data_IF_360782876815
#
_entry.id   IF_360782876815
#
_cell.length_a   1.000
_cell.length_b   1.000
_cell.length_c   1.000
_cell.angle_alpha   90.00
_cell.angle_beta   90.00
_cell.angle_gamma   90.00
#
_symmetry.space_group_name_H-M   'P 1'
#
loop_
_entity.id
_entity.type
_entity.pdbx_description
1 polymer ?
#
# COMPACT_ATOMS: atom_id res chain seq x y z
N UNK A 1 7.15 9.50 -1.88
CA UNK A 1 5.91 9.94 -1.18
C UNK A 1 4.70 9.94 -2.37
N UNK A 2 3.56 9.65 -2.10
CA UNK A 2 2.42 8.69 -3.11
C UNK A 2 2.00 10.32 -3.70
N UNK A 3 1.90 9.95 -4.81
CA UNK A 3 1.16 11.48 -5.93
C UNK A 3 0.04 11.43 -6.13
N UNK A 4 -0.97 10.09 -6.62
CA UNK A 4 -2.20 9.67 -6.94
C UNK A 4 -2.58 8.51 -6.07
N UNK A 5 -3.61 8.61 -5.91
CA UNK A 5 -4.38 7.29 -5.21
C UNK A 5 -5.33 6.98 -5.92
N UNK A 6 -5.89 5.65 -6.89
CA UNK A 6 -6.94 5.34 -7.51
C UNK A 6 -8.04 5.26 -6.59
N UNK A 7 -9.09 5.78 -6.71
CA UNK A 7 -10.22 5.92 -6.18
C UNK A 7 -11.30 4.57 -5.84
N UNK A 8 -11.75 4.42 -5.03
CA UNK A 8 -12.60 2.74 -4.24
C UNK A 8 -10.94 1.90 -4.55
N UNK A 9 -10.05 2.02 -4.90
CA UNK A 9 -8.84 1.25 -4.57
C UNK A 9 -8.45 0.92 -3.03
N UNK A 10 -7.95 -0.67 -2.90
CA UNK A 10 -8.03 -0.87 -1.29
C UNK A 10 -7.22 -0.02 -0.48
N UNK A 11 -5.97 0.70 -1.57
CA UNK A 11 -5.21 1.83 -0.58
C UNK A 11 -6.40 3.31 -0.66
N UNK A 12 -7.12 3.30 -1.09
CA UNK A 12 -8.38 4.23 -0.64
C UNK A 12 -9.19 4.24 0.06
N UNK A 13 -9.56 2.92 0.04
CA UNK A 13 -10.40 2.27 0.85
C UNK A 13 -9.68 2.48 2.60
N UNK A 14 -8.27 1.91 2.66
CA UNK A 14 -7.70 2.40 3.74
C UNK A 14 -7.38 3.40 4.21
N UNK A 15 -7.59 4.52 3.38
CA UNK A 15 -7.39 6.29 3.59
C UNK A 15 -6.20 6.19 3.28
N UNK A 16 -5.44 5.79 2.23
CA UNK A 16 -4.21 6.41 1.98
C UNK A 16 -4.56 7.62 1.07
N UNK A 17 -3.48 8.90 0.85
CA UNK A 17 -4.24 9.70 0.50
C UNK A 17 -2.52 9.84 -0.46
N UNK A 18 -3.02 11.18 -1.24
CA UNK A 18 -2.21 12.30 -1.94
C UNK A 18 -1.20 13.06 -0.38
N UNK A 19 0.48 12.93 -1.02
CA UNK A 19 1.24 13.72 0.20
C UNK A 19 1.56 13.02 1.14
N UNK A 20 1.35 11.64 1.15
CA UNK A 20 1.37 10.50 1.92
C UNK A 20 3.12 10.29 1.65
N UNK A 21 3.79 10.15 2.63
CA UNK A 21 5.16 8.99 2.58
C UNK A 21 4.67 7.65 2.96
N UNK A 22 5.00 6.77 2.26
CA UNK A 22 5.23 5.46 2.68
C UNK A 22 6.55 5.23 3.11
N UNK A 23 6.88 4.62 4.43
CA UNK A 23 7.43 4.10 4.96
C UNK A 23 7.75 2.62 4.81
N UNK A 24 6.97 1.92 5.24
CA UNK A 24 7.25 0.09 5.41
C UNK A 24 5.85 -0.46 4.70
N UNK A 25 6.02 -1.48 3.75
CA UNK A 25 4.79 -2.48 3.04
C UNK A 25 4.99 -3.85 4.49
N UNK A 26 3.90 -4.03 4.98
CA UNK A 26 4.10 -5.66 6.09
C UNK A 26 5.19 -5.29 6.78
N UNK A 27 5.55 -4.55 7.68
CA UNK A 27 6.71 -4.40 8.38
C UNK A 27 8.32 -4.27 7.54
N UNK A 28 8.14 -3.99 6.19
CA UNK A 28 9.31 -4.15 5.54
C UNK A 28 9.10 -3.14 5.37
N UNK A 29 10.77 -1.89 5.36
CA UNK A 29 11.36 -0.58 5.12
C UNK A 29 10.91 -0.64 3.50
N UNK A 30 10.47 0.34 3.17
CA UNK A 30 10.77 1.09 1.93
C UNK A 30 11.57 2.54 1.78
N UNK A 31 12.66 2.59 1.98
CA UNK A 31 13.77 3.78 1.86
C UNK A 31 13.54 4.70 0.55
N UNK A 32 13.31 3.32 -0.84
CA UNK A 32 13.52 3.71 -2.21
C UNK A 32 12.61 3.65 -3.09
N UNK A 33 12.17 3.69 -4.30
CA UNK A 33 11.53 3.14 -5.08
C UNK A 33 11.76 2.00 -5.81
N UNK A 34 12.92 1.21 -5.27
CA UNK A 34 13.22 -0.17 -5.90
C UNK A 34 12.61 -0.92 -4.76
N UNK A 35 13.17 -0.73 -3.48
CA UNK A 35 12.18 -1.28 -2.08
C UNK A 35 11.14 -1.14 -2.76
N UNK A 36 10.19 -0.05 -2.70
CA UNK A 36 8.77 -0.10 -2.89
C UNK A 36 8.11 -1.17 -4.29
N UNK A 37 9.06 -0.95 -5.46
CA UNK A 37 8.56 -2.00 -6.26
C UNK A 37 8.57 -3.68 -5.86
N UNK A 38 10.06 -3.85 -5.17
CA UNK A 38 9.90 -5.11 -4.42
C UNK A 38 8.83 -5.40 -3.66
N UNK A 39 8.32 -4.82 -2.48
CA UNK A 39 7.52 -4.60 -1.72
C UNK A 39 6.08 -4.77 -2.65
N UNK A 40 5.75 -4.38 -3.45
CA UNK A 40 4.68 -4.76 -4.22
C UNK A 40 4.84 -5.65 -5.32
N UNK A 41 5.83 -6.64 -5.78
CA UNK A 41 6.09 -8.09 -6.33
C UNK A 41 5.90 -8.74 -5.35
N UNK A 42 6.04 -8.56 -4.30
CA UNK A 42 6.28 -9.74 -2.70
C UNK A 42 4.65 -9.60 -2.79
N UNK A 43 3.69 -8.17 -2.42
CA UNK A 43 2.72 -8.39 -2.46
C UNK A 43 1.66 -9.25 -3.44
N UNK A 44 1.91 -9.32 -4.96
CA UNK A 44 1.49 -9.63 -6.26
C UNK A 44 1.85 -11.17 -5.81
N UNK A 45 2.74 -11.59 -5.14
CA UNK A 45 3.29 -13.58 -5.61
C UNK A 45 2.45 -13.99 -4.15
N UNK A 46 2.65 -13.32 -2.88
CA UNK A 46 2.57 -13.56 -1.66
C UNK A 46 0.92 -13.93 -1.31
N UNK A 47 -0.39 -12.74 -2.11
CA UNK A 47 -1.59 -12.44 -2.08
C UNK A 47 -1.76 -12.40 -0.63
N UNK A 48 -1.39 -11.76 0.35
CA UNK A 48 -1.59 -11.90 2.23
C UNK A 48 -3.03 -10.99 2.02
N UNK A 49 -3.72 -12.04 2.86
CA UNK A 49 -4.82 -11.50 3.39
C UNK A 49 -5.14 -9.81 4.32
N UNK A 50 -3.75 -9.58 4.65
CA UNK A 50 -4.11 -8.53 5.30
C UNK A 50 -2.90 -7.67 4.53
N UNK A 51 -2.62 -6.42 4.36
CA UNK A 51 -1.87 -5.21 3.98
C UNK A 51 -1.86 -4.05 5.28
N UNK A 52 -1.05 -4.12 5.41
CA UNK A 52 -0.46 -2.82 6.62
C UNK A 52 0.72 -1.97 6.06
N UNK A 53 0.78 -0.97 5.35
CA UNK A 53 0.80 0.49 5.06
C UNK A 53 1.28 1.23 6.18
N UNK A 54 2.79 1.38 6.31
CA UNK A 54 3.30 2.59 7.30
C UNK A 54 3.68 3.81 6.44
N UNK A 55 2.62 5.09 7.02
CA UNK A 55 2.93 6.19 6.69
C UNK A 55 2.97 7.21 7.39
N UNK A 56 4.07 8.39 6.84
CA UNK A 56 3.79 9.38 7.44
C UNK A 56 3.23 10.69 7.22
N UNK A 57 1.66 11.87 7.53
CA UNK A 57 1.76 12.27 7.08
C UNK A 57 1.66 13.27 7.41
N UNK A 58 2.45 14.82 6.77
CA UNK A 58 2.91 16.22 7.69
C UNK A 58 3.20 15.39 8.72
N UNK A 59 3.09 15.93 10.02
CA UNK A 59 3.54 15.53 11.12
C UNK A 59 3.43 14.40 12.29
N UNK A 60 2.23 14.10 11.38
CA UNK A 60 2.09 12.48 12.15
C UNK A 60 2.24 11.58 11.33
N UNK A 61 2.13 10.06 11.86
CA UNK A 61 1.93 8.95 11.52
C UNK A 61 1.05 8.32 11.27
N UNK A 62 0.63 7.42 10.44
CA UNK A 62 -0.44 6.46 10.35
C UNK A 62 -0.02 4.76 9.89
N UNK A 63 -0.73 3.90 10.57
CA UNK A 63 -1.01 2.37 10.08
C UNK A 63 -1.97 2.35 8.97
N UNK A 64 -2.36 1.75 7.67
CA UNK A 64 -3.26 1.85 6.87
C UNK A 64 -3.54 0.55 6.73
N UNK A 65 -4.62 0.00 7.32
CA UNK A 65 -4.84 -1.63 6.79
C UNK A 65 -6.01 -1.79 6.11
N UNK A 66 -5.80 -2.61 5.33
CA UNK A 66 -7.16 -3.04 4.41
C UNK A 66 -6.66 -4.79 3.90
N UNK A 67 -7.76 -5.33 3.40
CA UNK A 67 -7.91 -6.83 3.56
C UNK A 67 -8.02 -6.85 1.96
N UNK A 68 -7.13 -7.20 1.03
CA UNK A 68 -7.06 -7.35 -0.50
C UNK A 68 -8.16 -8.38 -1.33
N UNK A 69 -8.63 -8.10 -2.09
CA UNK A 69 -9.82 -9.23 -2.70
C UNK A 69 -9.05 -9.09 -3.63
N UNK A 70 -7.73 -10.23 -3.45
CA UNK A 70 -7.09 -11.02 -5.00
C UNK A 70 -7.86 -11.28 -5.77
N UNK A 71 -9.25 -12.21 -5.90
CA UNK A 71 -9.42 -12.54 -6.69
C UNK A 71 -10.83 -11.90 -8.12
N UNK A 72 -11.06 -10.76 -6.97
CA UNK A 72 -11.32 -10.08 -7.70
C UNK A 72 -10.68 -9.17 -8.74
N UNK A 73 -9.52 -8.63 -8.52
CA UNK A 73 -8.24 -8.40 -9.08
C UNK A 73 -8.10 -9.03 -10.07
N UNK A 74 -8.19 -10.63 -10.25
CA UNK A 74 -7.78 -11.37 -11.20
C UNK A 74 -9.06 -11.47 -12.31
N UNK A 75 -10.07 -11.74 -11.70
CA UNK A 75 -11.32 -11.43 -12.72
C UNK A 75 -11.66 -10.10 -13.67
N UNK A 76 -11.02 -8.82 -13.04
CA UNK A 76 -11.05 -7.48 -13.48
C UNK A 76 -9.91 -7.24 -14.84
N UNK A 77 -8.90 -8.07 -15.26
CA UNK A 77 -7.83 -8.16 -15.77
C UNK A 77 -8.45 -9.09 -17.25
#
# INVERSE_FOLDING_TARGET
>A
MISKVERSGWADLAGLRGGDLLLSINGRPVPDLNALRTGLEALAKEKPRHVVLQVRRSISGAFLEFEPDWNALEAAK
#
